data_IF_031649233965
#
_entry.id   IF_031649233965
#
_cell.length_a   1.000
_cell.length_b   1.000
_cell.length_c   1.000
_cell.angle_alpha   90.00
_cell.angle_beta   90.00
_cell.angle_gamma   90.00
#
_symmetry.space_group_name_H-M   'P 1'
#
loop_
_entity.id
_entity.type
_entity.pdbx_description
1 polymer ?
#
# COMPACT_ATOMS: atom_id res chain seq x y z
N UNK A 1 -18.53 1.16 -11.45
CA UNK A 1 -18.45 0.28 -11.20
C UNK A 1 -18.33 0.80 -9.51
N UNK A 2 -19.25 -0.41 -8.57
CA UNK A 2 -19.48 0.72 -7.16
C UNK A 2 -18.00 0.11 -6.54
N UNK A 3 -17.38 1.08 -6.15
CA UNK A 3 -15.52 1.09 -5.16
C UNK A 3 -15.96 0.83 -3.83
N UNK A 4 -15.70 -0.17 -3.19
CA UNK A 4 -15.74 -1.20 -2.18
C UNK A 4 -14.34 -0.65 -1.59
N UNK A 5 -14.06 -0.08 -0.78
CA UNK A 5 -13.07 0.37 0.19
C UNK A 5 -12.39 -1.40 0.33
N UNK A 6 -11.39 -1.65 0.50
CA UNK A 6 -10.68 -3.35 1.34
C UNK A 6 -10.14 -2.96 2.43
N UNK A 7 -11.19 -2.84 3.16
CA UNK A 7 -10.76 -2.96 4.93
C UNK A 7 -9.76 -4.11 5.09
N UNK A 8 -8.35 -3.05 5.29
CA UNK A 8 -7.44 -4.21 5.83
C UNK A 8 -7.87 -4.84 7.45
N UNK A 9 -8.08 -6.09 7.23
CA UNK A 9 -8.59 -6.56 8.73
C UNK A 9 -7.03 -6.87 9.30
N UNK A 10 -7.33 -7.22 10.98
CA UNK A 10 -6.15 -7.56 11.96
C UNK A 10 -5.55 -8.73 11.61
N UNK A 11 -5.80 -9.53 10.52
CA UNK A 11 -5.14 -10.95 10.17
C UNK A 11 -3.74 -10.85 8.84
N UNK A 12 -4.64 -9.26 7.87
CA UNK A 12 -4.18 -8.96 6.79
C UNK A 12 -2.86 -8.05 7.22
N UNK A 13 -2.85 -7.13 7.97
CA UNK A 13 -1.61 -6.68 9.14
C UNK A 13 -0.70 -8.10 9.80
N UNK A 14 -1.20 -8.74 10.40
CA UNK A 14 -0.29 -9.50 10.75
C UNK A 14 0.54 -10.17 10.01
N UNK A 15 -0.02 -10.86 8.71
CA UNK A 15 0.39 -11.27 7.36
C UNK A 15 1.59 -9.85 7.00
N UNK A 16 1.03 -9.18 6.83
CA UNK A 16 2.12 -8.30 6.23
C UNK A 16 3.64 -7.95 7.40
N UNK A 17 3.23 -7.96 8.94
CA UNK A 17 3.97 -7.79 9.75
C UNK A 17 5.28 -9.28 9.84
N UNK A 18 4.93 -10.50 9.34
CA UNK A 18 5.61 -11.58 9.32
C UNK A 18 5.99 -11.76 8.05
N UNK A 19 5.61 -11.34 6.71
CA UNK A 19 6.90 -10.68 5.54
C UNK A 19 7.36 -9.53 5.71
N UNK A 20 7.43 -8.23 6.64
CA UNK A 20 8.69 -7.44 6.81
C UNK A 20 9.40 -7.76 7.83
N UNK A 21 9.22 -8.86 8.88
CA UNK A 21 10.14 -9.38 9.54
C UNK A 21 11.17 -10.35 8.92
N UNK A 22 10.26 -10.92 8.42
CA UNK A 22 11.29 -12.30 7.05
C UNK A 22 11.95 -11.52 5.83
N UNK A 23 12.02 -10.19 5.43
CA UNK A 23 12.57 -9.83 4.42
C UNK A 23 13.59 -9.04 5.22
N UNK A 24 12.98 -8.88 6.61
CA UNK A 24 14.69 -7.89 7.22
C UNK A 24 15.29 -8.81 7.68
N UNK A 25 15.39 -9.80 8.25
CA UNK A 25 16.05 -11.15 8.31
C UNK A 25 17.02 -11.67 7.23
N UNK A 26 16.51 -11.64 6.25
CA UNK A 26 16.87 -11.97 4.61
C UNK A 26 17.83 -10.96 4.18
N UNK A 27 17.10 -9.77 4.38
CA UNK A 27 18.33 -8.32 4.04
C UNK A 27 19.52 -7.92 4.88
N UNK A 28 19.03 -8.50 6.25
CA UNK A 28 20.34 -8.24 6.99
C UNK A 28 20.09 -6.50 7.60
N UNK A 29 19.09 -6.26 7.36
CA UNK A 29 18.64 -4.33 7.84
C UNK A 29 17.04 -4.18 8.06
N UNK A 30 17.33 -3.44 8.80
CA UNK A 30 15.55 -3.19 9.28
C UNK A 30 14.72 -2.49 8.16
N UNK A 31 13.81 -3.05 7.56
CA UNK A 31 13.00 -2.74 6.15
C UNK A 31 11.41 -2.23 7.20
N UNK A 32 11.23 -1.20 6.07
CA UNK A 32 9.92 -0.67 6.68
C UNK A 32 8.95 -0.42 5.89
N UNK A 33 7.61 -1.22 6.14
CA UNK A 33 6.39 -1.43 4.93
C UNK A 33 5.74 -0.14 4.98
N UNK A 34 5.37 0.64 4.08
CA UNK A 34 4.69 1.69 3.76
C UNK A 34 3.56 1.38 3.22
N UNK A 35 2.32 1.43 3.39
CA UNK A 35 1.24 0.99 3.14
C UNK A 35 0.59 2.24 2.51
N UNK A 36 -0.05 2.80 1.71
CA UNK A 36 -1.28 3.66 0.86
C UNK A 36 -2.80 3.45 0.89
N UNK A 37 -3.36 4.08 1.27
CA UNK A 37 -4.88 4.10 1.02
C UNK A 37 -5.05 5.19 0.57
N UNK A 38 -6.05 5.31 -0.73
CA UNK A 38 -6.67 6.23 -1.42
C UNK A 38 -7.73 6.63 0.01
N UNK A 39 -7.66 8.27 0.30
CA UNK A 39 -8.25 8.29 0.92
C UNK A 39 -9.73 8.66 0.58
N UNK A 40 -10.94 8.10 0.77
CA UNK A 40 -12.18 8.28 -0.15
C UNK A 40 -12.69 9.55 -0.35
N UNK A 41 -12.81 10.27 0.28
CA UNK A 41 -12.49 11.81 -0.50
C UNK A 41 -11.50 12.81 -1.43
N UNK A 42 -10.48 11.75 -1.38
CA UNK A 42 -9.31 12.42 -2.73
C UNK A 42 -9.95 11.98 -3.99
N UNK A 43 -10.20 13.02 -4.51
CA UNK A 43 -10.49 12.95 -5.88
C UNK A 43 -9.40 12.78 -6.78
N UNK A 44 -9.37 11.84 -7.18
CA UNK A 44 -8.14 11.19 -8.38
C UNK A 44 -7.60 11.77 -8.87
N UNK A 45 -6.47 11.72 -8.64
CA UNK A 45 -5.02 12.91 -9.39
C UNK A 45 -5.54 12.16 -10.55
N UNK A 46 -6.27 13.51 -11.58
CA UNK A 46 -6.63 13.55 -12.65
C UNK A 46 -5.74 13.77 -13.84
N UNK A 47 -4.64 13.31 -13.83
CA UNK A 47 -4.21 12.99 -15.78
C UNK A 47 -2.69 11.84 -15.26
N UNK A 48 -2.73 11.10 -15.72
CA UNK A 48 -2.76 10.63 -17.11
C UNK A 48 -1.22 11.37 -17.68
N UNK A 49 -0.12 10.42 -17.75
CA UNK A 49 0.32 10.28 -18.50
C UNK A 49 0.44 11.06 -19.88
N UNK A 50 0.80 12.21 -20.39
CA UNK A 50 -0.04 12.50 -21.74
C UNK A 50 1.23 13.64 -22.33
N UNK A 51 1.86 13.67 -23.17
CA UNK A 51 2.80 14.71 -23.27
C UNK A 51 2.36 15.70 -23.47
N UNK A 52 3.29 17.13 -23.67
CA UNK A 52 3.52 18.06 -25.13
C UNK A 52 3.85 19.47 -24.43
N UNK A 53 5.36 19.19 -24.80
CA UNK A 53 6.11 20.83 -25.24
C UNK A 53 6.60 21.54 -23.93
#
# INVERSE_FOLDING_TARGET
MKYTPAALTEEHIHQLKEIEQHLSDAAGEDLVLIAYAQHPDDPEDTKNSGAHR
#
